data_IF_216439717714
#
_entry.id   IF_216439717714
#
_cell.length_a   1.000
_cell.length_b   1.000
_cell.length_c   1.000
_cell.angle_alpha   90.00
_cell.angle_beta   90.00
_cell.angle_gamma   90.00
#
_symmetry.space_group_name_H-M   'P 1'
#
loop_
_entity.id
_entity.type
_entity.pdbx_description
1 polymer ?
#
# COMPACT_ATOMS: atom_id res chain seq x y z
N UNK A 1 0.53 53.97 -7.62
CA UNK A 1 1.54 52.91 -7.51
C UNK A 1 2.30 52.88 -6.06
N UNK A 2 1.61 51.58 -5.43
CA UNK A 2 1.51 50.11 -5.39
C UNK A 2 0.40 49.92 -4.19
N UNK A 3 -0.69 49.29 -4.67
CA UNK A 3 -1.25 48.67 -3.55
C UNK A 3 -0.63 47.09 -3.38
N UNK A 4 -0.73 46.85 -2.47
CA UNK A 4 0.11 45.74 -1.44
C UNK A 4 -0.99 44.90 -1.76
N UNK A 5 -0.85 43.58 -2.42
CA UNK A 5 -1.34 42.25 -2.42
C UNK A 5 -1.27 41.46 -1.15
N UNK A 6 -3.08 41.02 -0.51
CA UNK A 6 -2.85 40.35 0.54
C UNK A 6 -2.17 38.66 0.07
N UNK A 7 -0.90 38.39 1.28
CA UNK A 7 -0.72 37.07 0.98
C UNK A 7 -2.00 35.99 1.54
N UNK A 8 -1.97 35.07 0.54
CA UNK A 8 -3.10 33.93 0.67
C UNK A 8 -2.47 32.99 1.77
N UNK A 9 -2.75 33.04 2.59
CA UNK A 9 -2.48 31.82 4.07
C UNK A 9 -2.79 30.86 3.45
N UNK A 10 -2.33 29.79 2.66
CA UNK A 10 -2.82 28.26 1.81
C UNK A 10 -3.28 28.00 2.94
N UNK A 11 -4.41 27.93 3.18
CA UNK A 11 -5.27 27.28 4.20
C UNK A 11 -6.11 26.14 3.56
N UNK A 12 -5.19 24.48 4.25
CA UNK A 12 -5.30 23.45 3.74
C UNK A 12 -7.31 23.03 3.56
N UNK A 13 -7.35 23.00 2.51
CA UNK A 13 -8.71 22.81 2.39
C UNK A 13 -9.18 22.02 2.91
N UNK A 14 -10.48 21.59 3.34
CA UNK A 14 -11.32 20.79 4.68
C UNK A 14 -11.59 19.22 3.64
N UNK A 15 -10.98 19.39 2.41
CA UNK A 15 -11.15 17.93 1.94
C UNK A 15 -10.14 17.43 1.40
N UNK A 16 -9.11 18.39 1.22
CA UNK A 16 -7.50 17.53 1.01
C UNK A 16 -7.17 16.44 2.60
N UNK A 17 -8.12 16.63 3.75
CA UNK A 17 -7.62 15.75 4.83
C UNK A 17 -8.86 14.61 4.86
N UNK A 18 -9.72 14.32 4.18
CA UNK A 18 -10.55 13.46 4.35
C UNK A 18 -10.25 12.33 2.94
N UNK A 19 -9.90 11.02 3.35
CA UNK A 19 -9.26 9.67 2.90
C UNK A 19 -8.07 9.49 3.00
N UNK A 20 -7.34 9.99 4.33
CA UNK A 20 -6.09 9.81 4.80
C UNK A 20 -6.17 8.67 5.05
N UNK A 21 -5.37 7.26 4.81
CA UNK A 21 -4.71 5.93 5.53
C UNK A 21 -3.75 5.78 5.77
N UNK A 22 -3.13 4.96 6.80
CA UNK A 22 -1.74 4.30 6.75
C UNK A 22 -2.43 2.54 6.45
N UNK A 23 -1.44 1.48 5.65
CA UNK A 23 -1.48 0.54 5.17
C UNK A 23 0.03 0.00 5.64
N UNK A 24 -0.45 -1.24 6.43
CA UNK A 24 0.86 -2.22 6.95
C UNK A 24 0.43 -3.42 6.06
N UNK A 25 1.29 -4.04 5.32
CA UNK A 25 1.44 -4.96 5.14
C UNK A 25 2.08 -6.38 6.04
N UNK A 26 1.58 -6.98 6.50
CA UNK A 26 1.47 -7.93 7.73
C UNK A 26 2.29 -8.95 7.22
N UNK A 27 2.03 -9.77 6.55
CA UNK A 27 2.50 -10.64 5.99
C UNK A 27 2.19 -11.14 4.15
N UNK A 28 3.20 -11.91 3.36
CA UNK A 28 2.76 -12.39 2.36
C UNK A 28 3.36 -13.66 2.34
N UNK A 29 2.40 -14.89 1.23
CA UNK A 29 3.05 -15.85 1.43
C UNK A 29 2.71 -16.70 -0.35
N UNK A 30 3.62 -16.71 -1.21
CA UNK A 30 3.36 -17.44 -2.61
C UNK A 30 3.21 -19.11 -2.34
N UNK A 31 2.84 -19.80 -3.16
CA UNK A 31 2.42 -21.23 -2.68
C UNK A 31 2.77 -21.49 -4.64
N UNK A 32 3.65 -22.41 -4.55
CA UNK A 32 3.68 -23.27 -6.10
C UNK A 32 4.30 -22.25 -7.24
N UNK A 33 5.09 -21.07 -6.53
CA UNK A 33 5.55 -20.47 -8.08
C UNK A 33 6.75 -21.42 -8.40
N UNK A 34 6.66 -21.07 -10.26
CA UNK A 34 7.54 -21.12 -11.18
C UNK A 34 7.93 -20.07 -11.97
N UNK A 35 9.21 -20.11 -11.74
CA UNK A 35 9.88 -18.88 -12.69
C UNK A 35 10.97 -19.41 -13.03
N UNK A 36 12.06 -20.17 -12.23
CA UNK A 36 12.97 -20.65 -13.37
C UNK A 36 12.67 -22.21 -13.62
N UNK A 37 13.55 -22.65 -14.32
CA UNK A 37 13.50 -23.71 -15.07
C UNK A 37 14.37 -25.10 -14.57
N UNK A 38 15.63 -24.74 -13.79
CA UNK A 38 16.83 -25.27 -13.08
C UNK A 38 16.60 -25.17 -11.76
N UNK A 39 16.39 -24.37 -10.95
CA UNK A 39 16.46 -24.11 -9.91
C UNK A 39 14.77 -23.65 -9.01
N UNK A 40 14.97 -23.29 -8.08
CA UNK A 40 13.58 -23.22 -7.68
C UNK A 40 13.28 -21.41 -7.53
N UNK A 41 12.45 -20.73 -7.69
CA UNK A 41 11.95 -19.45 -8.09
C UNK A 41 12.75 -18.70 -7.07
N UNK A 42 13.77 -17.27 -6.95
CA UNK A 42 14.02 -16.16 -6.97
C UNK A 42 12.89 -15.18 -6.65
N UNK A 43 12.01 -15.44 -5.52
CA UNK A 43 10.72 -14.92 -5.36
C UNK A 43 11.10 -13.27 -4.70
N UNK A 44 10.18 -12.24 -4.93
CA UNK A 44 10.27 -11.35 -4.64
C UNK A 44 8.53 -10.34 -4.89
N UNK A 45 8.08 -9.31 -4.20
CA UNK A 45 6.80 -8.96 -4.67
C UNK A 45 6.81 -7.55 -4.36
N UNK A 46 6.48 -6.51 -5.52
CA UNK A 46 6.38 -5.39 -5.33
C UNK A 46 4.61 -4.96 -5.37
N UNK A 47 4.67 -3.77 -4.44
CA UNK A 47 3.15 -3.69 -4.10
C UNK A 47 3.37 -2.22 -4.36
N UNK A 48 2.13 -1.50 -5.11
CA UNK A 48 1.88 -0.45 -5.68
C UNK A 48 0.67 0.22 -5.47
N UNK A 49 0.71 1.47 -5.48
CA UNK A 49 -0.73 2.21 -5.18
C UNK A 49 -0.75 3.85 -6.11
N UNK A 50 -0.86 2.99 -7.91
CA UNK A 50 -0.77 4.04 -8.44
C UNK A 50 0.73 4.21 -9.05
N UNK A 51 1.50 4.27 -7.75
CA UNK A 51 3.12 3.94 -7.96
C UNK A 51 3.50 2.81 -7.16
N UNK A 52 4.79 2.67 -7.21
CA UNK A 52 5.60 1.85 -6.03
C UNK A 52 5.83 1.99 -4.87
N UNK A 53 5.57 1.62 -4.14
CA UNK A 53 4.97 2.16 -2.33
C UNK A 53 5.90 0.89 -1.82
N UNK A 54 5.94 0.01 -1.89
CA UNK A 54 6.90 -1.11 -1.05
C UNK A 54 7.29 -2.50 -2.31
N UNK A 55 8.31 -2.83 -1.23
CA UNK A 55 8.81 -4.15 -1.80
C UNK A 55 9.52 -4.92 -1.09
N UNK A 56 9.17 -6.73 -1.12
CA UNK A 56 9.08 -6.99 -0.12
C UNK A 56 10.88 -7.36 -0.85
N UNK A 57 11.69 -8.52 0.02
CA UNK A 57 12.82 -8.55 -0.06
C UNK A 57 12.99 -10.06 -0.85
N UNK A 58 14.12 -10.22 -1.53
CA UNK A 58 14.27 -11.53 -2.08
C UNK A 58 14.21 -12.32 -1.35
N UNK A 59 13.71 -13.66 -1.51
CA UNK A 59 13.84 -15.01 -1.02
C UNK A 59 14.67 -16.15 -2.25
N UNK A 60 15.28 -16.40 -2.43
CA UNK A 60 16.08 -17.30 -3.09
C UNK A 60 15.98 -18.71 -2.82
N UNK A 61 15.90 -19.36 -4.28
CA UNK A 61 15.70 -20.67 -4.34
C UNK A 61 14.09 -21.11 -3.78
N UNK A 62 13.34 -20.42 -4.19
CA UNK A 62 11.49 -21.59 -2.90
C UNK A 62 10.81 -20.88 -3.81
N UNK A 63 9.92 -21.86 -4.26
CA UNK A 63 8.63 -22.00 -4.73
C UNK A 63 7.07 -21.95 -3.59
N UNK A 64 7.97 -21.90 -2.57
CA UNK A 64 6.70 -22.09 -1.47
C UNK A 64 7.07 -20.63 -0.65
N UNK A 65 7.61 -18.99 -1.03
CA UNK A 65 8.06 -18.28 -0.02
C UNK A 65 7.59 -17.39 0.86
N UNK A 66 7.67 -17.16 2.55
CA UNK A 66 7.12 -17.06 3.40
C UNK A 66 7.64 -14.71 3.77
N UNK A 67 7.26 -14.11 3.05
CA UNK A 67 7.90 -12.74 3.89
C UNK A 67 6.98 -12.16 5.09
N UNK A 68 7.63 -12.90 6.63
CA UNK A 68 7.14 -12.44 7.89
C UNK A 68 7.52 -10.88 8.16
N UNK A 69 7.63 -9.99 7.36
CA UNK A 69 8.03 -8.51 7.67
C UNK A 69 6.79 -7.39 7.50
N UNK A 70 6.47 -6.95 8.46
CA UNK A 70 5.45 -5.56 8.37
C UNK A 70 6.33 -4.72 7.29
N UNK A 71 5.75 -4.24 6.59
CA UNK A 71 5.94 -3.66 5.13
C UNK A 71 4.59 -2.26 5.19
N UNK A 72 5.10 -1.07 5.84
CA UNK A 72 5.14 0.11 6.05
C UNK A 72 4.75 1.23 4.60
N UNK A 73 3.70 1.11 4.39
CA UNK A 73 3.23 1.70 2.96
C UNK A 73 3.60 3.31 2.81
N UNK A 74 3.22 3.65 4.69
CA UNK A 74 3.02 5.47 4.78
C UNK A 74 1.71 5.61 4.79
N UNK A 75 1.41 7.31 4.18
CA UNK A 75 0.18 7.62 4.48
C UNK A 75 -0.03 7.53 2.99
N UNK A 76 -1.16 7.05 2.89
CA UNK A 76 -1.97 7.14 1.45
C UNK A 76 -3.13 7.62 1.57
N UNK A 77 -3.27 8.69 0.15
CA UNK A 77 -4.28 9.55 -0.30
C UNK A 77 -5.87 8.74 -0.91
N UNK A 78 -6.56 8.40 -0.51
CA UNK A 78 -7.18 7.43 -0.83
C UNK A 78 -8.32 8.49 -1.91
N UNK A 79 -8.15 7.97 -2.91
CA UNK A 79 -9.57 8.50 -3.49
C UNK A 79 -10.40 7.35 -3.61
N UNK A 80 -11.96 7.28 -4.68
CA UNK A 80 -13.13 6.55 -4.83
C UNK A 80 -12.70 5.32 -5.03
N UNK A 81 -11.92 5.46 -5.83
CA UNK A 81 -11.32 3.55 -6.24
C UNK A 81 -9.60 4.03 -5.53
N UNK A 82 -9.65 2.96 -4.83
CA UNK A 82 -8.12 2.75 -4.39
C UNK A 82 -7.91 1.81 -4.08
N UNK A 83 -6.49 1.03 -4.59
CA UNK A 83 -6.55 -0.06 -5.15
C UNK A 83 -5.11 -0.57 -4.48
N UNK A 84 -4.71 -1.53 -4.20
CA UNK A 84 -3.31 -1.97 -4.07
C UNK A 84 -2.95 -3.39 -4.97
N UNK A 85 -1.92 -3.15 -5.88
CA UNK A 85 -1.81 -4.01 -7.08
C UNK A 85 -0.09 -4.82 -6.11
N UNK A 86 -0.51 -6.14 -6.06
CA UNK A 86 0.68 -7.02 -5.72
C UNK A 86 1.32 -6.96 -7.06
N UNK A 87 2.24 -7.36 -7.46
CA UNK A 87 2.98 -8.12 -8.47
C UNK A 87 4.72 -9.26 -7.92
N UNK A 88 3.99 -10.16 -8.26
CA UNK A 88 5.38 -11.49 -7.88
C UNK A 88 6.25 -11.54 -9.14
N UNK A 89 7.45 -11.31 -8.89
CA UNK A 89 8.68 -11.36 -9.67
C UNK A 89 9.73 -12.42 -9.32
N UNK A 90 10.32 -12.83 -10.44
CA UNK A 90 11.57 -13.82 -9.83
C UNK A 90 12.93 -12.90 -10.31
N UNK A 91 14.15 -13.05 -9.88
CA UNK A 91 15.02 -12.24 -10.04
C UNK A 91 16.21 -13.37 -10.36
N UNK A 92 15.94 -13.19 -11.99
CA UNK A 92 17.23 -13.80 -12.39
C UNK A 92 18.50 -13.26 -12.32
N UNK A 93 18.65 -11.79 -13.00
CA UNK A 93 19.65 -10.73 -12.29
C UNK A 93 19.06 -9.45 -12.92
N UNK A 94 20.34 -8.31 -13.25
CA UNK A 94 20.06 -7.41 -12.78
C UNK A 94 18.88 -6.09 -13.80
N UNK A 95 19.00 -6.49 -14.53
CA UNK A 95 18.31 -6.31 -15.87
C UNK A 95 16.75 -7.05 -16.50
N UNK A 96 16.53 -8.72 -16.12
CA UNK A 96 15.97 -9.17 -16.52
C UNK A 96 15.08 -10.24 -15.41
N UNK A 97 14.44 -9.57 -14.57
CA UNK A 97 13.38 -10.21 -13.59
C UNK A 97 11.99 -10.98 -14.32
N UNK A 98 11.65 -11.62 -14.00
CA UNK A 98 10.26 -12.17 -14.97
C UNK A 98 9.03 -12.25 -13.77
N UNK A 99 8.34 -11.25 -14.18
CA UNK A 99 7.04 -11.21 -14.46
C UNK A 99 6.11 -12.83 -13.88
N UNK A 100 5.93 -13.23 -12.40
CA UNK A 100 5.10 -14.26 -12.09
C UNK A 100 3.08 -14.57 -11.89
N UNK A 101 3.16 -13.19 -11.62
CA UNK A 101 2.12 -12.67 -12.21
C UNK A 101 1.67 -11.42 -11.24
N UNK A 102 0.30 -11.05 -11.32
CA UNK A 102 -0.38 -9.79 -10.24
C UNK A 102 -1.82 -9.50 -10.07
N UNK A 103 -2.00 -8.81 -9.26
CA UNK A 103 -3.39 -9.28 -8.76
C UNK A 103 -3.62 -7.44 -8.35
N UNK A 104 -4.91 -7.17 -7.67
CA UNK A 104 -5.58 -5.95 -7.40
C UNK A 104 -6.27 -6.28 -6.38
N UNK A 105 -6.59 -5.16 -5.04
CA UNK A 105 -7.42 -5.69 -3.55
C UNK A 105 -7.64 -4.30 -3.47
N UNK A 106 -9.01 -4.25 -3.43
CA UNK A 106 -9.08 -2.96 -2.56
C UNK A 106 -9.42 -2.35 -1.43
N UNK A 107 -8.80 -1.27 -1.26
CA UNK A 107 -8.63 -0.99 0.69
C UNK A 107 -9.55 -0.39 1.10
N UNK A 108 -9.83 -1.45 2.27
CA UNK A 108 -11.06 -1.49 3.03
C UNK A 108 -10.29 -1.06 4.42
N UNK A 109 -11.21 -0.73 5.49
CA UNK A 109 -10.35 -0.19 6.59
C UNK A 109 -10.76 -1.81 7.54
N UNK A 110 -9.61 -1.99 8.34
CA UNK A 110 -9.48 -3.05 9.37
C UNK A 110 -8.53 -4.14 8.61
N UNK A 111 -8.86 -5.07 8.91
CA UNK A 111 -7.62 -6.28 8.91
C UNK A 111 -8.11 -7.15 7.59
N UNK A 112 -7.51 -6.94 6.51
CA UNK A 112 -7.70 -7.23 5.11
C UNK A 112 -7.08 -8.71 4.76
N UNK A 113 -7.41 -9.84 4.54
CA UNK A 113 -6.60 -10.94 3.88
C UNK A 113 -7.09 -11.66 2.40
N UNK A 114 -6.72 -11.68 1.73
CA UNK A 114 -7.03 -13.04 0.44
C UNK A 114 -5.87 -13.56 -0.02
N UNK A 115 -6.06 -14.26 -1.46
CA UNK A 115 -5.71 -14.94 -1.99
C UNK A 115 -5.46 -14.63 -3.37
N UNK A 116 -4.78 -14.55 -4.54
CA UNK A 116 -4.52 -14.41 -6.13
C UNK A 116 -4.32 -15.92 -6.60
N UNK A 117 -4.55 -15.88 -7.65
CA UNK A 117 -4.09 -16.80 -8.34
C UNK A 117 -3.15 -16.39 -9.95
N UNK A 118 -1.92 -16.68 -9.50
CA UNK A 118 -1.09 -16.22 -10.54
C UNK A 118 -1.21 -17.32 -12.20
N UNK A 119 0.43 -16.85 -12.53
CA UNK A 119 -0.01 -18.11 -13.94
C UNK A 119 0.86 -19.63 -13.16
N UNK A 120 1.68 -18.90 -12.51
CA UNK A 120 1.80 -20.74 -11.72
C UNK A 120 1.68 -20.24 -10.30
N UNK A 121 0.87 -20.93 -9.30
CA UNK A 121 0.83 -21.32 -7.92
C UNK A 121 -0.42 -19.98 -7.79
N UNK A 122 -0.17 -19.30 -6.35
CA UNK A 122 -0.62 -18.31 -6.14
C UNK A 122 -0.30 -16.99 -4.66
N UNK A 123 -1.10 -16.24 -4.60
CA UNK A 123 0.16 -15.72 -3.74
C UNK A 123 -0.87 -15.15 -2.55
N UNK A 124 -1.09 -15.62 -1.60
CA UNK A 124 -1.66 -14.74 -0.32
C UNK A 124 -1.39 -13.31 0.47
N UNK A 125 -2.17 -12.54 0.54
CA UNK A 125 -1.51 -11.41 1.76
C UNK A 125 -2.27 -11.24 2.77
N UNK A 126 -1.87 -10.46 3.87
CA UNK A 126 -2.39 -10.18 5.54
C UNK A 126 -2.13 -8.93 5.44
N UNK A 127 -3.13 -7.85 5.49
CA UNK A 127 -2.45 -6.30 5.65
C UNK A 127 -3.69 -5.47 6.43
N UNK A 128 -2.97 -4.66 7.30
CA UNK A 128 -4.09 -3.74 8.17
C UNK A 128 -3.77 -2.76 7.46
N UNK A 129 -5.16 -1.89 7.30
CA UNK A 129 -5.88 -0.26 7.12
C UNK A 129 -6.17 0.18 7.98
N UNK A 130 -5.58 1.20 8.80
CA UNK A 130 -6.12 2.30 9.35
C UNK A 130 -6.61 3.68 8.79
N UNK A 131 -7.67 4.25 8.73
CA UNK A 131 -8.18 5.70 8.22
C UNK A 131 -7.66 6.60 9.15
N UNK A 132 -6.94 7.43 8.83
CA UNK A 132 -6.10 8.29 9.76
C UNK A 132 -7.41 9.42 9.67
N UNK A 133 -8.27 9.91 11.05
CA UNK A 133 -9.15 10.71 10.99
C UNK A 133 -8.58 11.84 11.83
N UNK A 134 -8.63 13.15 10.81
CA UNK A 134 -8.55 14.18 11.83
C UNK A 134 -9.28 14.59 12.88
N UNK A 135 -8.37 14.75 14.28
CA UNK A 135 -9.21 14.94 15.38
C UNK A 135 -9.28 16.41 15.76
N UNK A 136 -10.57 16.46 15.12
CA UNK A 136 -11.09 17.70 15.67
C UNK A 136 -10.80 18.00 17.25
N UNK A 137 -10.16 19.17 17.81
CA UNK A 137 -10.46 19.61 18.94
C UNK A 137 -11.68 20.35 19.35
N UNK A 138 -12.25 19.82 20.34
CA UNK A 138 -13.61 20.30 20.48
C UNK A 138 -13.21 21.60 21.67
N UNK A 139 -12.28 22.54 20.60
CA UNK A 139 -12.15 23.72 21.67
C UNK A 139 -13.02 24.97 20.86
N UNK A 140 -14.19 24.64 20.18
CA UNK A 140 -15.15 25.85 19.89
C UNK A 140 -16.52 25.38 20.24
N UNK A 141 -16.67 25.14 21.88
CA UNK A 141 -18.00 25.50 22.22
C UNK A 141 -18.07 25.77 23.85
N UNK A 142 -16.87 27.41 24.05
CA UNK A 142 -17.17 28.12 25.28
C UNK A 142 -17.22 29.62 24.79
N UNK A 143 -17.98 30.35 24.08
CA UNK A 143 -18.20 31.83 24.69
C UNK A 143 -19.55 32.24 23.67
N UNK A 144 -20.48 31.13 23.80
CA UNK A 144 -22.10 31.97 23.62
C UNK A 144 -22.97 31.79 24.67
N UNK A 145 -22.77 31.32 25.70
CA UNK A 145 -23.31 31.80 27.51
C UNK A 145 -22.23 32.80 27.71
N UNK A 146 -22.77 34.15 28.15
CA UNK A 146 -22.44 35.26 29.00
C UNK A 146 -22.43 36.45 27.95
N UNK A 147 -23.53 37.02 27.44
CA UNK A 147 -23.98 38.18 27.80
C UNK A 147 -25.21 38.40 27.19
#
# INVERSE_FOLDING_TARGET
TSSSLPTKIHQPTRNAERGKARVIITALRATNLWGDTTTATDAYVKVFFGKLVGRAPVILNNDNPVWKMPLDLGTLVLSDISKLKFEVWDEDNTWNDDLLGKCERDLTAGINSGMCNLNNGDIHHFFHMARLMVKYSACFLQLLYIY
#
